data_IF_640406973587
#
_entry.id   IF_640406973587
#
_cell.length_a   1.000
_cell.length_b   1.000
_cell.length_c   1.000
_cell.angle_alpha   90.00
_cell.angle_beta   90.00
_cell.angle_gamma   90.00
#
_symmetry.space_group_name_H-M   'P 1'
#
loop_
_entity.id
_entity.type
_entity.pdbx_description
1 polymer ?
#
# COMPACT_ATOMS: atom_id res chain seq x y z
N UNK A 1 -11.58 27.70 -3.97
CA UNK A 1 -10.18 28.14 -3.58
C UNK A 1 -9.90 26.61 -3.22
N UNK A 2 -10.04 25.57 -4.22
CA UNK A 2 -9.82 24.23 -3.58
C UNK A 2 -8.99 23.63 -4.92
N UNK A 3 -8.71 24.64 -5.65
CA UNK A 3 -7.77 24.21 -7.29
C UNK A 3 -6.30 23.35 -6.36
N UNK A 4 -5.51 24.30 -5.72
CA UNK A 4 -4.56 24.18 -5.01
C UNK A 4 -4.18 22.76 -4.23
N UNK A 5 -5.44 22.75 -3.57
CA UNK A 5 -5.32 21.23 -2.69
C UNK A 5 -5.73 20.04 -3.65
N UNK A 6 -6.53 20.06 -4.60
CA UNK A 6 -7.01 19.17 -5.17
C UNK A 6 -5.54 18.89 -6.30
N UNK A 7 -4.94 19.99 -6.80
CA UNK A 7 -3.78 19.66 -7.65
C UNK A 7 -2.21 18.76 -6.72
N UNK A 8 -2.18 19.69 -5.44
CA UNK A 8 -1.40 18.82 -4.14
C UNK A 8 -1.27 17.65 -4.18
N UNK A 9 -2.86 17.37 -3.98
CA UNK A 9 -2.94 15.90 -3.52
C UNK A 9 -3.09 14.68 -4.88
N UNK A 10 -3.51 15.43 -5.80
CA UNK A 10 -2.96 14.55 -6.73
C UNK A 10 -2.09 14.32 -7.62
N UNK A 11 -1.09 15.56 -7.32
CA UNK A 11 0.25 15.02 -7.36
C UNK A 11 0.91 14.09 -6.32
N UNK A 12 0.29 14.22 -5.45
CA UNK A 12 1.68 12.80 -4.47
C UNK A 12 0.31 11.70 -4.87
N UNK A 13 -0.75 11.51 -5.20
CA UNK A 13 -1.21 10.23 -5.38
C UNK A 13 -0.70 9.67 -6.80
N UNK A 14 -0.47 10.30 -7.85
CA UNK A 14 0.05 9.97 -8.69
C UNK A 14 1.39 9.40 -8.43
N UNK A 15 2.54 9.76 -7.88
CA UNK A 15 3.82 9.54 -7.83
C UNK A 15 3.99 8.08 -6.93
N UNK A 16 2.79 8.16 -5.75
CA UNK A 16 3.02 6.88 -4.66
C UNK A 16 2.80 5.37 -5.15
N UNK A 17 2.29 5.24 -6.35
CA UNK A 17 2.31 3.95 -6.99
C UNK A 17 3.76 3.85 -7.26
N UNK A 18 4.14 4.53 -7.89
CA UNK A 18 5.55 3.58 -8.87
C UNK A 18 6.88 4.16 -7.45
N UNK A 19 6.80 4.34 -6.73
CA UNK A 19 7.83 5.37 -5.65
C UNK A 19 7.76 3.66 -4.95
N UNK A 20 6.60 2.87 -4.21
CA UNK A 20 6.55 1.99 -3.42
C UNK A 20 7.14 1.10 -4.20
N UNK A 21 6.82 0.77 -5.32
CA UNK A 21 7.60 -0.38 -6.36
C UNK A 21 8.63 -0.53 -6.02
N UNK A 22 9.89 0.71 -6.49
CA UNK A 22 10.83 1.07 -6.33
C UNK A 22 11.63 0.89 -5.49
N UNK A 23 11.04 1.37 -4.66
CA UNK A 23 11.96 1.67 -2.83
C UNK A 23 11.46 -0.23 -2.46
N UNK A 24 10.36 -1.01 -2.62
CA UNK A 24 10.24 -1.97 -2.02
C UNK A 24 11.02 -2.95 -2.76
N UNK A 25 11.03 -3.02 -3.89
CA UNK A 25 11.85 -3.51 -5.15
C UNK A 25 13.17 -3.61 -4.62
N UNK A 26 13.71 -2.20 -4.44
CA UNK A 26 15.36 -2.67 -3.86
C UNK A 26 15.75 -2.25 -2.60
N UNK A 27 14.78 -2.37 -1.25
CA UNK A 27 14.86 -2.90 -0.38
C UNK A 27 15.15 -4.22 -0.28
N UNK A 28 14.89 -4.94 -1.36
CA UNK A 28 14.76 -6.42 -0.88
C UNK A 28 15.61 -7.16 -1.83
N UNK A 29 16.00 -6.25 -2.95
CA UNK A 29 17.19 -6.79 -3.65
C UNK A 29 18.94 -6.40 -3.25
N UNK A 30 19.04 -5.66 -2.19
CA UNK A 30 19.63 -5.39 -1.51
C UNK A 30 20.18 -5.71 -0.08
N UNK A 31 18.73 -6.07 0.66
CA UNK A 31 18.66 -6.05 2.15
C UNK A 31 19.28 -7.91 2.77
N UNK A 32 20.34 -7.67 3.33
CA UNK A 32 20.24 -9.68 4.00
C UNK A 32 19.89 -9.58 5.21
N UNK A 33 18.82 -10.06 5.39
CA UNK A 33 17.58 -10.92 5.84
C UNK A 33 18.57 -11.39 7.38
N UNK A 34 19.59 -12.09 7.32
CA UNK A 34 20.34 -12.96 7.95
C UNK A 34 20.11 -12.16 9.71
N UNK A 35 20.12 -11.21 9.74
CA UNK A 35 20.22 -10.87 11.63
C UNK A 35 18.85 -9.79 11.57
N UNK A 36 18.11 -9.76 10.61
CA UNK A 36 16.68 -8.58 10.93
C UNK A 36 15.64 -9.31 11.33
N UNK A 37 15.62 -11.06 11.80
CA UNK A 37 14.16 -11.39 12.20
C UNK A 37 13.63 -11.56 13.45
N UNK A 38 14.74 -11.32 14.33
CA UNK A 38 13.92 -11.29 15.32
C UNK A 38 12.88 -9.73 15.84
N UNK A 39 13.80 -8.79 15.24
CA UNK A 39 13.10 -7.08 15.60
C UNK A 39 11.71 -6.84 14.42
N UNK A 40 11.71 -7.66 13.56
CA UNK A 40 10.32 -7.19 12.75
C UNK A 40 9.08 -7.97 13.51
N UNK A 41 9.70 -9.31 13.60
CA UNK A 41 8.10 -10.36 14.51
C UNK A 41 7.71 -9.18 15.35
N UNK A 42 8.66 -8.78 16.66
CA UNK A 42 8.20 -7.74 17.63
C UNK A 42 7.23 -6.64 17.30
N UNK A 43 7.55 -5.75 16.23
CA UNK A 43 6.87 -4.85 15.73
C UNK A 43 5.23 -5.48 14.54
N UNK A 44 5.51 -6.50 14.50
CA UNK A 44 4.33 -7.08 13.68
C UNK A 44 3.11 -7.68 14.96
N UNK A 45 3.64 -8.07 15.59
CA UNK A 45 2.82 -7.99 17.29
C UNK A 45 1.98 -7.73 17.59
N UNK A 46 3.39 -6.39 17.84
CA UNK A 46 2.46 -4.74 18.02
C UNK A 46 1.50 -4.67 17.26
N UNK A 47 1.64 -4.36 15.71
CA UNK A 47 0.88 -3.82 14.94
C UNK A 47 -1.08 -4.65 14.84
N UNK A 48 -0.64 -5.92 15.61
CA UNK A 48 -2.06 -6.57 15.43
C UNK A 48 -2.91 -6.13 17.00
N UNK A 49 -1.75 -5.82 17.76
CA UNK A 49 -2.76 -5.88 18.57
C UNK A 49 -2.89 -4.46 19.22
N UNK A 50 -2.23 -3.40 18.64
CA UNK A 50 -2.29 -2.30 18.48
C UNK A 50 -3.77 -1.61 17.66
N UNK A 51 -3.89 -2.31 17.10
CA UNK A 51 -4.73 -2.33 15.55
C UNK A 51 -6.24 -2.81 16.00
N UNK A 52 -5.81 -4.10 16.88
CA UNK A 52 -7.24 -4.34 17.26
C UNK A 52 -7.98 -3.65 18.50
N UNK A 53 -6.45 -3.11 19.14
CA UNK A 53 -7.34 -2.43 20.58
C UNK A 53 -8.14 -1.13 19.98
N UNK A 54 -7.32 -0.51 19.04
CA UNK A 54 -7.83 0.56 18.34
C UNK A 54 -9.01 0.26 17.75
N UNK A 55 -9.54 -0.98 17.51
CA UNK A 55 -10.73 -0.84 16.48
C UNK A 55 -12.09 -1.15 17.78
N UNK A 56 -11.38 -1.57 19.00
CA UNK A 56 -12.60 -1.88 20.50
C UNK A 56 -12.40 -0.83 20.68
N UNK A 57 -11.56 0.26 21.10
CA UNK A 57 -11.92 1.61 21.53
C UNK A 57 -12.71 2.42 20.38
N UNK A 58 -12.84 2.53 18.80
CA UNK A 58 -13.44 3.02 18.46
C UNK A 58 -15.04 2.66 18.16
N UNK A 59 -15.07 1.30 18.44
CA UNK A 59 -16.79 0.15 18.57
C UNK A 59 -17.31 1.06 19.70
N UNK A 60 -16.35 0.74 21.01
CA UNK A 60 -16.77 1.69 22.31
C UNK A 60 -17.40 3.00 21.90
N UNK A 61 -15.97 4.09 21.61
CA UNK A 61 -16.62 5.54 21.57
C UNK A 61 -17.61 5.14 20.20
N UNK A 62 -18.04 4.56 19.34
CA UNK A 62 -19.56 4.84 18.72
C UNK A 62 -20.90 4.79 19.59
N UNK A 63 -20.53 3.78 20.76
CA UNK A 63 -21.70 3.60 21.46
C UNK A 63 -22.16 4.81 22.50
N UNK A 64 -20.78 5.10 23.04
CA UNK A 64 -20.77 6.24 24.08
C UNK A 64 -20.88 8.01 22.91
N UNK A 65 -21.21 8.18 21.65
CA UNK A 65 -21.39 9.11 20.56
C UNK A 65 -21.94 8.86 19.66
N UNK A 66 -22.83 8.54 19.71
CA UNK A 66 -23.79 7.67 18.13
C UNK A 66 -23.42 8.92 17.29
N UNK A 67 -22.71 8.84 16.17
CA UNK A 67 -22.69 9.56 14.84
C UNK A 67 -23.91 8.85 13.97
N UNK A 68 -24.72 9.69 14.09
CA UNK A 68 -25.99 9.70 13.35
C UNK A 68 -25.30 10.71 11.71
N UNK A 69 -24.76 9.48 10.50
CA UNK A 69 -24.30 10.09 9.37
C UNK A 69 -26.12 10.26 9.16
N UNK A 70 -26.44 11.96 8.81
CA UNK A 70 -27.36 12.17 8.06
C UNK A 70 -27.66 11.82 6.61
N UNK A 71 -28.77 10.91 6.33
CA UNK A 71 -28.68 10.38 4.75
C UNK A 71 -28.59 11.49 3.43
N UNK A 72 -27.98 12.33 2.95
CA UNK A 72 -28.13 13.08 2.26
C UNK A 72 -28.02 12.30 0.93
N UNK A 73 -28.43 11.79 0.12
CA UNK A 73 -27.98 10.93 -0.50
C UNK A 73 -29.02 9.66 -1.09
N UNK A 74 -30.56 9.37 -1.53
CA UNK A 74 -30.86 7.80 -1.64
C UNK A 74 -30.01 7.38 -2.92
N UNK A 75 -29.36 8.23 -4.07
CA UNK A 75 -28.79 7.50 -4.66
C UNK A 75 -27.98 6.46 -4.77
N UNK A 76 -27.14 6.56 -4.01
CA UNK A 76 -25.86 5.88 -3.42
C UNK A 76 -25.92 3.96 -2.98
N UNK A 77 -27.81 3.93 -2.90
CA UNK A 77 -28.59 2.46 -2.25
C UNK A 77 -28.62 1.61 -3.35
N UNK A 78 -28.01 1.75 -4.64
CA UNK A 78 -27.86 0.93 -5.78
C UNK A 78 -27.38 0.26 -6.25
N UNK A 79 -25.47 1.19 -5.44
CA UNK A 79 -24.65 -0.08 -4.93
C UNK A 79 -24.72 -0.82 -4.40
N UNK A 80 -25.06 -1.79 -4.43
CA UNK A 80 -25.01 -3.38 -3.97
C UNK A 80 -24.04 -3.50 -2.68
N UNK A 81 -23.77 -3.23 -1.86
CA UNK A 81 -22.82 -3.51 -0.48
C UNK A 81 -22.98 -5.07 -0.95
N UNK A 82 -21.05 -5.50 -1.20
CA UNK A 82 -20.83 -6.88 -1.57
C UNK A 82 -21.31 -7.84 -0.31
N UNK A 83 -22.62 -8.14 -0.61
CA UNK A 83 -23.33 -9.22 0.57
C UNK A 83 -22.78 -10.08 0.78
N UNK A 84 -21.47 -10.77 0.08
CA UNK A 84 -21.18 -11.90 0.80
C UNK A 84 -19.74 -11.25 0.68
N UNK A 85 -18.74 -11.90 1.95
CA UNK A 85 -17.82 -11.61 2.79
C UNK A 85 -16.64 -12.60 1.66
N UNK A 86 -16.82 -13.63 1.31
CA UNK A 86 -16.49 -14.58 0.18
C UNK A 86 -16.15 -13.87 -1.29
N UNK A 87 -16.85 -12.78 -1.56
CA UNK A 87 -16.39 -12.45 -2.57
C UNK A 87 -15.63 -11.11 -2.63
N UNK A 88 -15.53 -10.20 -1.33
CA UNK A 88 -14.43 -9.68 -1.27
C UNK A 88 -12.67 -10.27 -1.06
N UNK A 89 -12.95 -11.25 -0.19
CA UNK A 89 -12.00 -12.17 -0.49
C UNK A 89 -11.63 -13.07 -1.68
N UNK A 90 -12.05 -13.30 -2.40
CA UNK A 90 -11.78 -13.39 -3.76
C UNK A 90 -11.44 -12.15 -4.79
N UNK A 91 -12.20 -10.93 -4.68
CA UNK A 91 -11.71 -9.95 -5.20
C UNK A 91 -10.05 -9.38 -4.75
N UNK A 92 -9.71 -9.49 -3.40
CA UNK A 92 -8.55 -9.11 -3.13
C UNK A 92 -7.61 -10.71 -3.11
N UNK A 93 -7.84 -11.34 -3.48
CA UNK A 93 -6.67 -12.36 -4.37
C UNK A 93 -6.57 -12.65 -5.58
N UNK A 94 -7.32 -11.68 -6.39
CA UNK A 94 -7.27 -11.69 -7.71
C UNK A 94 -6.46 -10.25 -7.86
N UNK A 95 -7.18 -9.43 -7.06
CA UNK A 95 -5.82 -8.07 -6.99
C UNK A 95 -4.47 -8.34 -6.81
N UNK A 96 -4.28 -9.37 -5.81
CA UNK A 96 -2.66 -9.78 -5.72
C UNK A 96 -1.63 -10.17 -6.93
N UNK A 97 -2.79 -11.11 -7.59
CA UNK A 97 -2.02 -11.27 -8.89
C UNK A 97 -2.45 -10.54 -10.02
N UNK A 98 -2.70 -9.79 -10.25
CA UNK A 98 -3.10 -8.61 -11.36
C UNK A 98 -1.57 -8.25 -12.19
N UNK A 99 -2.09 -7.33 -13.40
CA UNK A 99 -0.60 -7.34 -14.47
C UNK A 99 -0.28 -6.26 -13.82
N UNK A 100 1.29 -6.40 -13.79
CA UNK A 100 2.02 -5.62 -13.19
C UNK A 100 1.73 -4.16 -13.81
N UNK A 101 1.54 -4.02 -14.88
CA UNK A 101 1.31 -2.91 -15.61
C UNK A 101 0.36 -2.36 -15.26
N UNK A 102 -0.82 -3.11 -15.28
CA UNK A 102 -2.30 -2.73 -14.89
C UNK A 102 -2.49 -2.35 -13.35
N UNK A 103 -1.86 -2.83 -12.29
CA UNK A 103 -1.51 -2.67 -11.13
C UNK A 103 -1.13 -1.24 -10.73
N UNK A 104 0.03 -0.70 -11.95
CA UNK A 104 0.80 0.53 -11.70
C UNK A 104 -0.13 1.48 -11.74
N UNK A 105 -0.81 0.89 -12.96
CA UNK A 105 -1.73 2.34 -13.47
C UNK A 105 -2.84 2.38 -12.89
N UNK A 106 -3.53 1.16 -12.50
CA UNK A 106 -4.78 1.37 -11.04
C UNK A 106 -4.66 2.11 -10.21
N UNK A 107 -3.42 1.82 -9.96
CA UNK A 107 -3.11 2.18 -8.52
C UNK A 107 -3.46 1.57 -7.39
N UNK A 108 -3.59 -0.22 -8.30
CA UNK A 108 -3.90 -1.18 -7.07
C UNK A 108 -2.43 -1.97 -6.14
N UNK A 109 -2.21 -1.17 -5.00
CA UNK A 109 -1.27 -1.53 -4.40
C UNK A 109 -0.62 -2.88 -4.14
N UNK A 110 -1.66 -3.64 -3.62
CA UNK A 110 -1.58 -4.96 -3.70
C UNK A 110 -1.18 -5.68 -4.43
N UNK A 111 -1.37 -5.41 -5.75
CA UNK A 111 -0.42 -5.57 -6.88
C UNK A 111 0.82 -5.52 -7.49
N UNK A 112 1.21 -4.25 -6.71
CA UNK A 112 2.49 -3.69 -6.68
C UNK A 112 3.36 -4.42 -5.81
N UNK A 113 2.46 -4.14 -4.53
CA UNK A 113 3.53 -4.81 -3.73
C UNK A 113 3.94 -6.71 -4.18
N UNK A 114 2.77 -7.25 -4.55
CA UNK A 114 3.32 -8.27 -5.09
C UNK A 114 4.63 -8.75 -5.71
N UNK A 115 4.27 -8.06 -7.33
CA UNK A 115 5.31 -7.72 -7.91
C UNK A 115 6.60 -6.92 -7.49
N UNK A 116 6.64 -5.91 -6.80
CA UNK A 116 8.22 -5.12 -6.12
C UNK A 116 8.68 -6.39 -5.32
N UNK A 117 7.71 -7.42 -4.55
CA UNK A 117 8.83 -8.52 -3.76
C UNK A 117 9.20 -9.51 -4.57
N UNK A 118 8.38 -10.08 -5.61
CA UNK A 118 8.42 -10.94 -6.77
C UNK A 118 10.05 -10.34 -7.35
N UNK A 119 9.88 -9.45 -7.73
CA UNK A 119 10.99 -8.49 -8.64
C UNK A 119 12.17 -8.26 -7.73
N UNK A 120 12.27 -8.07 -6.56
CA UNK A 120 13.31 -7.65 -5.49
C UNK A 120 14.15 -9.32 -4.97
N UNK A 121 13.07 -10.18 -5.10
CA UNK A 121 13.88 -11.48 -4.73
C UNK A 121 14.57 -12.06 -6.21
N UNK A 122 14.15 -11.70 -7.44
CA UNK A 122 14.51 -12.53 -8.56
C UNK A 122 15.57 -11.66 -8.06
N UNK A 123 15.71 -10.44 -8.47
CA UNK A 123 17.02 -9.16 -8.49
C UNK A 123 17.93 -9.81 -8.07
N UNK A 124 17.60 -10.32 -6.45
CA UNK A 124 18.61 -10.80 -5.57
C UNK A 124 19.53 -11.86 -6.11
N UNK A 125 19.55 -12.58 -7.20
CA UNK A 125 20.19 -13.56 -6.75
C UNK A 125 21.26 -13.21 -8.75
N UNK A 126 20.79 -11.63 -8.47
CA UNK A 126 21.68 -11.07 -9.83
C UNK A 126 23.04 -10.50 -9.37
N UNK A 127 23.69 -10.17 -10.73
CA UNK A 127 24.85 -9.12 -10.14
C UNK A 127 25.05 -8.39 -9.53
N UNK A 128 26.12 -7.64 -8.34
CA UNK A 128 25.41 -6.89 -8.27
C UNK A 128 25.42 -4.81 -9.09
N UNK A 129 25.95 -5.16 -9.93
CA UNK A 129 25.89 -4.34 -10.94
C UNK A 129 24.74 -3.90 -11.24
N UNK A 130 23.41 -4.93 -11.11
CA UNK A 130 22.48 -5.06 -11.89
C UNK A 130 21.43 -4.19 -10.28
N UNK A 131 21.82 -4.87 -9.22
CA UNK A 131 21.34 -4.18 -7.74
C UNK A 131 22.00 -2.60 -7.77
N UNK A 132 22.86 -2.35 -8.07
CA UNK A 132 23.47 -0.74 -8.26
C UNK A 132 22.48 -0.20 -9.08
N UNK A 133 21.75 -0.29 -10.04
CA UNK A 133 20.98 0.58 -11.00
C UNK A 133 20.00 0.74 -10.68
N UNK A 134 19.09 -0.35 -9.46
CA UNK A 134 17.85 0.06 -8.73
C UNK A 134 17.88 0.88 -7.62
N UNK A 135 19.40 0.59 -7.04
CA UNK A 135 19.93 1.65 -5.82
C UNK A 135 19.71 3.23 -6.54
N UNK A 136 20.61 3.47 -7.94
CA UNK A 136 20.83 4.50 -8.35
C UNK A 136 19.21 5.24 -8.82
N UNK A 137 18.49 4.40 -9.06
CA UNK A 137 16.94 4.79 -9.75
C UNK A 137 15.95 5.08 -8.43
N UNK A 138 16.21 4.53 -7.25
CA UNK A 138 15.52 4.52 -5.56
C UNK A 138 15.82 6.24 -5.47
N UNK A 139 17.35 6.11 -5.34
CA UNK A 139 17.52 7.62 -5.27
C UNK A 139 17.12 8.99 -6.29
N UNK A 140 17.07 8.41 -7.60
CA UNK A 140 16.47 9.45 -8.18
C UNK A 140 14.73 9.58 -8.22
N UNK A 141 14.34 8.48 -7.71
CA UNK A 141 12.97 8.77 -7.57
C UNK A 141 12.43 9.42 -6.09
N UNK A 142 13.67 9.16 -5.19
CA UNK A 142 13.65 9.96 -4.20
C UNK A 142 13.70 11.25 -4.10
N UNK A 143 14.59 11.65 -4.58
CA UNK A 143 14.94 13.43 -5.26
C UNK A 143 13.55 13.76 -5.89
N UNK A 144 12.56 12.95 -6.80
CA UNK A 144 11.52 13.82 -7.00
C UNK A 144 10.76 13.92 -6.17
N UNK A 145 10.32 13.13 -5.22
CA UNK A 145 9.28 13.23 -4.14
C UNK A 145 10.19 14.63 -2.86
N UNK A 146 11.32 14.48 -2.72
CA UNK A 146 12.22 15.71 -1.87
C UNK A 146 11.73 16.82 -2.57
N UNK A 147 12.09 17.01 -3.63
CA UNK A 147 11.79 18.19 -4.48
C UNK A 147 10.63 18.93 -4.70
N UNK A 148 9.45 17.65 -4.47
CA UNK A 148 7.92 18.54 -4.25
C UNK A 148 7.60 19.13 -3.01
#
# INVERSE_FOLDING_TARGET
ANLLGILFTSALKAIAPMLVFILILTSICTKDFSQSGAKIKNIIILYIVGTFLASACAVLANFFFPVKLVLDGVQTATNSSPTHMSEIFKDLLFKIVDNPINALSSGNYLGILTWAIAGGIALKQCSNEAKQVFIDINEGVLKIVKYK
#
